data_IF_499282827498
#
_entry.id   IF_499282827498
#
_cell.length_a   1.000
_cell.length_b   1.000
_cell.length_c   1.000
_cell.angle_alpha   90.00
_cell.angle_beta   90.00
_cell.angle_gamma   90.00
#
_symmetry.space_group_name_H-M   'P 1'
#
loop_
_entity.id
_entity.type
_entity.pdbx_description
1 polymer ?
#
# COMPACT_ATOMS: atom_id res chain seq x y z
N UNK A 1 -6.87 -13.21 9.10
CA UNK A 1 -7.30 -11.59 8.00
C UNK A 1 -5.95 -11.24 7.22
N UNK A 2 -4.70 -10.83 8.00
CA UNK A 2 -3.44 -10.30 7.22
C UNK A 2 -2.20 -11.27 7.34
N UNK A 3 -3.25 -12.54 7.11
CA UNK A 3 -2.30 -13.43 6.54
C UNK A 3 -2.61 -13.85 5.05
N UNK A 4 -1.61 -14.43 3.80
CA UNK A 4 -1.93 -14.63 2.55
C UNK A 4 -2.56 -15.95 2.42
N UNK A 5 -4.32 -15.96 2.22
CA UNK A 5 -4.97 -16.78 2.34
C UNK A 5 -4.72 -18.19 0.94
N UNK A 6 -4.42 -17.76 -0.08
CA UNK A 6 -3.54 -18.10 -1.23
C UNK A 6 -2.02 -18.59 -1.35
N UNK A 7 -1.71 -18.43 -0.80
CA UNK A 7 -0.28 -19.47 -0.56
C UNK A 7 0.65 -19.95 -1.62
N UNK A 8 -0.46 -21.02 -1.54
CA UNK A 8 -0.40 -22.02 -2.60
C UNK A 8 -0.24 -21.40 -4.20
N UNK A 9 -0.58 -20.19 -4.76
CA UNK A 9 -0.46 -19.31 -6.16
C UNK A 9 0.35 -18.34 -6.28
N UNK A 10 1.38 -18.80 -7.07
CA UNK A 10 2.46 -18.10 -7.05
C UNK A 10 2.06 -16.66 -7.70
N UNK A 11 2.91 -15.50 -7.37
CA UNK A 11 2.38 -14.57 -8.18
C UNK A 11 1.08 -13.93 -8.28
N UNK A 12 0.21 -14.48 -7.06
CA UNK A 12 -0.93 -13.66 -7.30
C UNK A 12 -1.16 -12.65 -6.68
N UNK A 13 -0.10 -11.92 -6.29
CA UNK A 13 0.00 -10.51 -5.42
C UNK A 13 0.19 -9.53 -7.10
N UNK A 14 0.54 -10.42 -7.87
CA UNK A 14 2.06 -9.52 -8.86
C UNK A 14 1.06 -9.08 -10.32
N UNK A 15 -0.31 -9.59 -9.92
CA UNK A 15 -1.43 -9.32 -10.80
C UNK A 15 -1.31 -7.54 -11.03
N UNK A 16 -0.70 -8.04 -12.28
CA UNK A 16 -0.84 -5.91 -13.16
C UNK A 16 -2.57 -5.36 -13.13
N UNK A 17 -2.79 -4.33 -12.61
CA UNK A 17 -4.46 -3.44 -12.80
C UNK A 17 -4.59 -3.70 -14.16
N UNK A 18 -5.12 -4.35 -14.54
CA UNK A 18 -5.56 -4.03 -16.21
C UNK A 18 -6.86 -2.96 -15.88
N UNK A 19 -6.75 -2.06 -16.83
CA UNK A 19 -8.18 -1.22 -17.17
C UNK A 19 -8.48 -1.85 -18.04
N UNK A 20 -10.21 -2.25 -17.68
CA UNK A 20 -11.08 -2.61 -17.86
C UNK A 20 -11.82 -1.40 -19.06
N UNK A 21 -11.72 -0.38 -18.51
CA UNK A 21 -12.56 1.14 -19.25
C UNK A 21 -11.23 1.70 -19.29
N UNK A 22 -10.71 2.45 -20.08
CA UNK A 22 -9.12 2.95 -19.84
C UNK A 22 -9.44 4.53 -20.14
N UNK A 23 -11.12 5.05 -20.01
CA UNK A 23 -11.39 6.34 -19.20
C UNK A 23 -11.64 6.72 -17.94
N UNK A 24 -11.76 5.15 -17.06
CA UNK A 24 -11.77 5.35 -15.72
C UNK A 24 -10.39 4.71 -15.09
N UNK A 25 -10.02 4.12 -15.76
CA UNK A 25 -8.86 3.53 -15.20
C UNK A 25 -7.35 3.52 -16.32
N UNK A 26 -6.00 4.57 -15.57
CA UNK A 26 -4.77 4.62 -15.90
C UNK A 26 -4.53 2.83 -15.68
N UNK A 27 -3.60 2.30 -16.94
CA UNK A 27 -3.12 0.98 -17.24
C UNK A 27 -1.93 1.30 -15.65
N UNK A 28 -1.70 0.43 -14.82
CA UNK A 28 -0.69 0.69 -13.96
C UNK A 28 0.30 -0.68 -14.36
N UNK A 29 1.12 -0.46 -15.42
CA UNK A 29 2.07 -1.45 -15.87
C UNK A 29 2.65 -1.99 -14.69
N UNK A 30 2.88 -1.66 -13.39
CA UNK A 30 3.28 -2.43 -12.46
C UNK A 30 2.99 -1.62 -11.18
N UNK A 31 2.90 -2.29 -10.77
CA UNK A 31 2.40 -1.43 -8.62
C UNK A 31 3.56 -1.57 -7.61
N UNK A 32 4.49 -2.87 -8.34
CA UNK A 32 5.51 -2.77 -8.12
C UNK A 32 6.83 -1.15 -7.81
N UNK A 33 6.03 -0.26 -8.80
CA UNK A 33 7.35 1.07 -8.33
C UNK A 33 6.41 2.18 -7.45
N UNK A 34 5.36 1.73 -7.00
CA UNK A 34 4.63 2.32 -5.65
C UNK A 34 4.58 1.77 -4.48
N UNK A 35 4.51 -0.44 -4.28
CA UNK A 35 4.33 -0.92 -2.99
C UNK A 35 6.21 -1.64 -3.39
N UNK A 36 7.35 -1.39 -3.59
CA UNK A 36 8.32 -1.74 -4.17
C UNK A 36 8.13 -3.39 -4.74
N UNK A 37 9.15 -4.08 -4.41
CA UNK A 37 9.38 -4.93 -4.40
C UNK A 37 8.83 -6.61 -4.07
N UNK A 38 8.21 -5.85 -2.50
CA UNK A 38 8.31 -6.72 -1.45
C UNK A 38 7.26 -8.49 -1.85
N UNK A 39 7.55 -9.55 -1.04
CA UNK A 39 6.38 -10.16 -1.45
C UNK A 39 4.96 -9.94 -1.06
N UNK A 40 4.04 -10.08 -1.80
CA UNK A 40 3.01 -9.54 -2.13
C UNK A 40 1.74 -10.77 -1.90
N UNK A 41 0.57 -10.81 -1.33
CA UNK A 41 -0.42 -11.70 -1.03
C UNK A 41 -1.76 -11.16 -1.02
N UNK A 42 -2.95 -12.13 -0.87
CA UNK A 42 -4.30 -12.00 -0.29
C UNK A 42 -4.46 -12.47 1.20
N UNK A 43 -5.23 -11.03 2.07
CA UNK A 43 -5.93 -11.47 2.66
C UNK A 43 -7.22 -11.65 2.47
N UNK A 44 -8.05 -12.44 3.39
CA UNK A 44 -9.38 -12.41 3.47
C UNK A 44 -9.62 -11.48 2.23
N UNK A 45 -9.81 -10.30 2.29
CA UNK A 45 -10.58 -9.13 2.05
C UNK A 45 -9.63 -8.08 1.15
N UNK A 46 -8.60 -8.25 1.50
CA UNK A 46 -7.73 -6.93 0.74
C UNK A 46 -6.09 -7.87 0.07
N UNK A 47 -5.61 -6.87 -0.50
CA UNK A 47 -4.16 -7.32 -1.03
C UNK A 47 -3.37 -6.92 0.26
N UNK A 48 -2.30 -8.00 0.46
CA UNK A 48 -0.95 -7.52 1.60
C UNK A 48 -0.20 -7.37 0.89
N UNK A 49 0.28 -6.28 1.49
CA UNK A 49 1.80 -6.07 0.52
C UNK A 49 3.01 -4.76 1.61
N UNK A 50 4.11 -5.28 1.43
CA UNK A 50 5.22 -4.33 2.02
C UNK A 50 5.17 -3.14 1.33
N UNK A 51 5.77 -2.63 2.01
CA UNK A 51 6.29 -0.68 0.75
C UNK A 51 7.40 -0.23 1.34
N UNK A 52 8.29 0.42 0.39
CA UNK A 52 9.40 1.25 0.60
C UNK A 52 9.71 2.32 2.15
N UNK A 53 8.30 2.50 2.26
CA UNK A 53 7.98 3.71 3.56
C UNK A 53 7.77 3.30 4.25
N UNK A 54 7.96 2.07 4.99
CA UNK A 54 8.28 1.73 6.02
C UNK A 54 6.92 0.79 7.18
N UNK A 55 6.85 -0.01 5.68
CA UNK A 55 5.77 -1.20 5.99
C UNK A 55 6.05 -2.44 5.86
N UNK A 56 5.55 -3.31 6.56
CA UNK A 56 6.08 -5.04 6.70
C UNK A 56 5.09 -5.64 5.67
N UNK A 57 5.71 -6.84 5.54
CA UNK A 57 4.91 -7.50 4.27
C UNK A 57 3.61 -7.94 5.07
N UNK A 58 3.35 -8.09 6.26
CA UNK A 58 2.04 -8.35 6.45
C UNK A 58 1.05 -7.47 6.80
N UNK A 59 1.01 -6.08 6.22
CA UNK A 59 0.45 -4.62 5.90
C UNK A 59 -0.62 -4.98 4.98
N UNK A 60 -1.90 -4.70 5.32
CA UNK A 60 -3.37 -4.59 4.44
C UNK A 60 -3.57 -3.06 5.14
N UNK A 61 -3.57 -1.80 3.65
CA UNK A 61 -3.89 -0.30 4.14
C UNK A 61 -3.43 0.13 5.60
N UNK A 62 -2.20 0.57 4.89
CA UNK A 62 -1.31 1.33 6.51
C UNK A 62 -1.32 1.39 8.06
N UNK A 63 -1.92 -0.74 8.33
CA UNK A 63 -1.76 -0.88 9.76
C UNK A 63 -0.52 -1.48 9.71
N UNK A 64 0.31 -0.99 10.42
CA UNK A 64 1.15 -1.54 11.22
C UNK A 64 1.94 -0.59 12.32
N UNK A 65 2.29 -1.02 13.53
CA UNK A 65 2.51 0.46 15.02
C UNK A 65 1.54 0.87 15.45
N UNK A 66 0.13 0.61 15.46
CA UNK A 66 -1.25 0.92 16.05
C UNK A 66 -1.87 2.00 15.15
N UNK A 67 -1.25 2.25 14.45
CA UNK A 67 -2.13 2.99 13.25
C UNK A 67 -2.27 2.62 12.00
N UNK A 68 -4.03 3.04 11.44
CA UNK A 68 -3.77 2.73 10.13
C UNK A 68 -4.45 4.30 9.99
N UNK A 69 -4.72 3.93 7.91
CA UNK A 69 -5.19 5.03 7.22
C UNK A 69 -5.40 4.62 6.27
N UNK A 70 -6.22 5.54 5.20
CA UNK A 70 -6.78 5.45 3.98
C UNK A 70 -6.87 6.74 3.16
N UNK A 71 -6.63 6.28 1.75
CA UNK A 71 -6.79 7.66 0.87
C UNK A 71 -7.64 7.48 0.17
N UNK A 72 -8.77 8.13 0.09
CA UNK A 72 -10.08 8.44 -0.91
C UNK A 72 -9.57 9.65 -2.05
N UNK A 73 -9.42 9.55 -2.99
CA UNK A 73 -9.80 10.66 -3.78
C UNK A 73 -10.88 10.11 -5.02
N UNK A 74 -11.52 11.02 -5.20
CA UNK A 74 -12.66 11.33 -6.41
C UNK A 74 -11.96 11.91 -7.93
N UNK A 75 -11.06 11.66 -7.77
CA UNK A 75 -10.15 11.62 -9.17
C UNK A 75 -10.11 10.67 -10.38
N UNK A 76 -10.53 10.76 -11.24
CA UNK A 76 -10.18 10.20 -12.55
C UNK A 76 -9.09 10.45 -13.39
N UNK A 77 -8.76 9.70 -14.51
CA UNK A 77 -8.46 8.24 -14.45
C UNK A 77 -7.90 7.97 -13.21
N UNK A 78 -8.18 6.36 -12.41
CA UNK A 78 -7.53 6.07 -11.34
C UNK A 78 -5.96 5.71 -11.74
N UNK A 79 -5.33 5.97 -10.53
CA UNK A 79 -3.68 5.93 -10.85
C UNK A 79 -2.93 7.30 -11.23
N UNK A 80 -3.63 8.24 -11.05
CA UNK A 80 -3.10 9.36 -11.42
C UNK A 80 -1.68 10.25 -10.65
N UNK A 81 -0.92 10.48 -11.40
CA UNK A 81 0.25 10.38 -10.96
C UNK A 81 0.89 11.40 -9.69
N UNK A 82 -0.29 12.55 -9.77
CA UNK A 82 -0.22 13.66 -8.31
C UNK A 82 -0.71 12.79 -7.40
N UNK A 83 -1.91 12.39 -7.60
CA UNK A 83 -2.32 11.52 -6.47
C UNK A 83 -1.25 10.77 -5.77
N UNK A 84 -0.96 9.55 -6.55
CA UNK A 84 0.16 8.77 -6.43
C UNK A 84 1.28 8.85 -5.32
N UNK A 85 1.68 10.25 -5.81
CA UNK A 85 3.01 11.02 -5.34
C UNK A 85 2.41 11.83 -3.73
N UNK A 86 1.41 12.19 -4.01
CA UNK A 86 0.76 12.47 -2.29
C UNK A 86 0.69 11.41 -1.65
N UNK A 87 -0.19 10.23 -2.20
CA UNK A 87 -0.23 8.90 -1.24
C UNK A 87 1.59 8.66 -0.27
N UNK A 88 2.16 8.70 -1.48
CA UNK A 88 3.83 8.18 -1.36
C UNK A 88 4.51 8.88 -0.02
N UNK A 89 3.92 10.56 0.07
CA UNK A 89 4.49 11.39 0.51
C UNK A 89 4.09 11.45 2.16
N UNK A 90 2.75 11.66 2.10
CA UNK A 90 1.48 11.65 3.13
C UNK A 90 1.93 9.76 3.97
N UNK A 91 2.02 8.75 3.15
CA UNK A 91 2.64 7.73 4.00
C UNK A 91 3.89 7.98 4.32
N UNK A 92 5.30 8.41 4.32
CA UNK A 92 6.33 8.62 4.36
C UNK A 92 6.24 9.89 5.40
N UNK A 93 5.84 10.89 5.63
CA UNK A 93 5.17 11.74 6.69
C UNK A 93 4.79 10.97 7.97
N UNK A 94 3.42 10.08 7.80
CA UNK A 94 3.21 9.31 9.13
C UNK A 94 4.41 8.20 10.00
N UNK A 95 4.43 7.29 8.61
CA UNK A 95 5.80 6.78 9.53
C UNK A 95 7.11 7.74 10.44
N UNK A 96 7.01 8.80 9.39
CA UNK A 96 8.29 9.65 10.21
C UNK A 96 8.14 10.16 11.31
N UNK A 97 7.07 10.50 11.72
CA UNK A 97 6.47 11.15 12.68
C UNK A 97 6.62 10.13 13.78
N UNK A 98 5.67 8.62 13.94
CA UNK A 98 5.60 7.37 14.53
C UNK A 98 7.30 7.39 15.39
N UNK A 99 8.09 7.21 14.19
CA UNK A 99 9.49 7.23 14.48
C UNK A 99 10.20 7.98 15.34
N UNK A 100 9.68 9.26 15.08
CA UNK A 100 10.56 10.15 16.01
C UNK A 100 9.95 10.38 17.30
N UNK A 101 8.81 10.38 17.64
CA UNK A 101 7.70 9.94 18.86
C UNK A 101 7.84 8.93 19.66
N UNK A 102 8.57 7.57 18.70
CA UNK A 102 9.09 6.53 19.98
C UNK A 102 10.52 6.63 19.78
N UNK A 103 11.39 8.12 19.77
CA UNK A 103 12.84 8.25 20.29
C UNK A 103 12.61 8.99 21.66
N UNK A 104 11.38 10.09 21.51
CA UNK A 104 11.60 11.00 22.73
C UNK A 104 11.10 10.35 23.82
N UNK A 105 10.86 9.46 24.34
CA UNK A 105 10.46 9.00 25.35
C UNK A 105 9.18 8.98 25.67
N UNK A 106 8.42 9.50 25.29
CA UNK A 106 7.06 9.50 26.19
C UNK A 106 6.14 8.52 25.34
N UNK A 107 5.81 7.49 26.12
CA UNK A 107 4.98 5.67 25.73
C UNK A 107 3.78 6.77 26.03
N UNK A 108 3.09 5.99 25.41
CA UNK A 108 1.59 5.44 25.89
C UNK A 108 1.88 3.93 26.64
#
# INVERSE_FOLDING_TARGET
>A
MFTDQIPNIPESGESSVQAVRTKLNKMLPELSGVLGSAPRGWGLTFMISGGKTGRSSKTAWYRESGIAGMICSQILPFGDRAVVKIWSEVEAAVYGGLHATTKDGHLL
#
